data_IF_647929235407
#
_entry.id   IF_647929235407
#
_cell.length_a   1.000
_cell.length_b   1.000
_cell.length_c   1.000
_cell.angle_alpha   90.00
_cell.angle_beta   90.00
_cell.angle_gamma   90.00
#
_symmetry.space_group_name_H-M   'P 1'
#
loop_
_entity.id
_entity.type
_entity.pdbx_description
1 polymer ?
#
# COMPACT_ATOMS: atom_id res chain seq x y z
N UNK A 1 -4.13 -20.25 18.23
CA UNK A 1 -3.14 -19.83 16.55
C UNK A 1 -3.48 -18.35 16.20
N UNK A 2 -4.80 -18.59 16.05
CA UNK A 2 -5.52 -17.07 15.17
C UNK A 2 -5.16 -15.63 15.90
N UNK A 3 -6.01 -16.15 17.78
CA UNK A 3 -6.16 -14.98 18.59
C UNK A 3 -4.87 -13.93 18.73
N UNK A 4 -3.74 -14.86 18.94
CA UNK A 4 -2.26 -13.63 19.00
C UNK A 4 -1.89 -13.29 18.10
N UNK A 5 -2.37 -13.33 16.45
CA UNK A 5 -2.30 -12.98 15.19
C UNK A 5 -3.18 -11.68 14.72
N UNK A 6 -4.12 -11.38 15.80
CA UNK A 6 -5.37 -10.56 15.32
C UNK A 6 -4.65 -9.45 16.46
N UNK A 7 -4.56 -7.97 15.78
CA UNK A 7 -4.50 -6.31 16.25
C UNK A 7 -5.79 -6.39 17.01
N UNK A 8 -6.79 -6.24 16.67
CA UNK A 8 -7.98 -6.07 17.62
C UNK A 8 -8.53 -6.64 18.88
N UNK A 9 -7.53 -8.04 18.65
CA UNK A 9 -8.10 -9.35 20.17
C UNK A 9 -7.26 -8.82 20.45
N UNK A 10 -5.93 -8.70 20.13
CA UNK A 10 -5.04 -8.19 21.01
C UNK A 10 -5.04 -7.54 22.07
N UNK A 11 -5.50 -5.77 21.42
CA UNK A 11 -6.30 -4.57 22.10
C UNK A 11 -7.22 -4.97 23.08
N UNK A 12 -8.29 -5.96 22.67
CA UNK A 12 -9.56 -5.65 22.88
C UNK A 12 -9.73 -6.88 24.48
N UNK A 13 -9.48 -7.80 23.66
CA UNK A 13 -8.98 -9.18 24.41
C UNK A 13 -10.81 -10.13 24.31
N UNK A 14 -11.49 -9.40 23.75
CA UNK A 14 -13.13 -9.99 23.56
C UNK A 14 -13.36 -10.48 22.30
N UNK A 15 -14.08 -11.91 22.59
CA UNK A 15 -13.89 -13.13 21.42
C UNK A 15 -14.29 -12.09 19.95
N UNK A 16 -15.61 -11.68 20.21
CA UNK A 16 -15.88 -10.99 18.67
C UNK A 16 -14.96 -10.20 17.87
N UNK A 17 -14.37 -9.61 18.68
CA UNK A 17 -12.86 -8.80 17.88
C UNK A 17 -12.06 -9.70 17.65
N UNK A 18 -12.15 -11.08 17.41
CA UNK A 18 -11.13 -12.03 17.09
C UNK A 18 -11.54 -12.51 15.85
N UNK A 19 -10.00 -13.24 14.71
CA UNK A 19 -10.69 -14.15 13.75
C UNK A 19 -12.03 -15.38 13.96
N UNK A 20 -11.68 -15.97 14.89
CA UNK A 20 -12.43 -16.96 15.30
C UNK A 20 -14.12 -16.03 14.81
N UNK A 21 -14.19 -15.98 16.77
CA UNK A 21 -15.61 -15.04 16.36
C UNK A 21 -15.83 -14.19 15.72
N UNK A 22 -14.87 -13.18 14.83
CA UNK A 22 -15.55 -13.22 13.49
C UNK A 22 -15.99 -14.09 12.26
N UNK A 23 -15.36 -15.19 12.00
CA UNK A 23 -15.94 -16.00 11.32
C UNK A 23 -17.60 -16.89 11.57
N UNK A 24 -17.64 -17.09 13.10
CA UNK A 24 -18.62 -17.79 13.70
C UNK A 24 -20.10 -16.79 13.02
N UNK A 25 -19.37 -15.49 13.19
CA UNK A 25 -20.54 -14.30 12.93
C UNK A 25 -21.06 -14.48 11.62
N UNK A 26 -19.87 -14.41 11.01
CA UNK A 26 -20.37 -14.88 9.11
C UNK A 26 -21.01 -15.88 8.90
N UNK A 27 -20.42 -16.82 9.70
CA UNK A 27 -20.89 -18.11 9.31
C UNK A 27 -22.67 -18.16 10.18
N UNK A 28 -22.88 -17.79 10.80
CA UNK A 28 -23.65 -17.47 11.70
C UNK A 28 -24.95 -16.95 10.72
N UNK A 29 -24.61 -15.84 9.85
CA UNK A 29 -25.29 -14.80 8.78
C UNK A 29 -25.43 -15.61 7.44
N UNK A 30 -24.04 -16.33 7.12
CA UNK A 30 -24.34 -17.11 5.99
C UNK A 30 -25.49 -18.73 5.70
N UNK A 31 -25.45 -19.23 7.13
CA UNK A 31 -26.61 -20.10 7.17
C UNK A 31 -28.16 -20.02 7.73
N UNK A 32 -28.55 -18.58 7.52
CA UNK A 32 -29.80 -17.84 7.87
C UNK A 32 -30.08 -18.13 10.00
N UNK A 33 -28.86 -18.15 10.87
CA UNK A 33 -28.65 -18.54 11.57
C UNK A 33 -29.40 -17.38 12.81
N UNK A 34 -28.72 -16.11 12.10
CA UNK A 34 -28.40 -14.91 12.59
C UNK A 34 -29.48 -13.75 11.59
N UNK A 35 -29.83 -12.72 12.36
CA UNK A 35 -29.94 -12.25 11.07
C UNK A 35 -29.20 -10.61 10.91
N UNK A 36 -29.07 -9.92 9.62
CA UNK A 36 -27.99 -9.16 9.88
C UNK A 36 -28.27 -7.95 10.74
N UNK A 37 -27.29 -7.30 11.29
CA UNK A 37 -27.83 -5.84 12.17
C UNK A 37 -26.38 -5.21 12.03
N UNK A 38 -26.52 -3.91 13.00
CA UNK A 38 -25.73 -3.25 12.90
C UNK A 38 -24.84 -3.28 13.59
N UNK A 39 -24.78 -3.92 14.45
CA UNK A 39 -23.96 -4.42 15.18
C UNK A 39 -22.75 -5.57 14.89
N UNK A 40 -23.49 -6.62 14.06
CA UNK A 40 -22.52 -7.44 13.15
C UNK A 40 -21.73 -6.49 12.30
N UNK A 41 -22.64 -5.34 11.78
CA UNK A 41 -21.98 -4.77 10.66
C UNK A 41 -20.51 -3.67 11.57
N UNK A 42 -20.94 -3.24 12.27
CA UNK A 42 -20.00 -2.69 13.34
C UNK A 42 -18.51 -3.29 13.61
N UNK A 43 -18.70 -4.28 13.94
CA UNK A 43 -17.98 -5.48 14.44
C UNK A 43 -17.12 -5.83 12.81
N UNK A 44 -17.65 -6.35 12.09
CA UNK A 44 -16.89 -6.37 10.67
C UNK A 44 -15.97 -5.03 9.97
N UNK A 45 -16.38 -3.77 10.21
CA UNK A 45 -15.84 -3.21 10.04
C UNK A 45 -14.32 -2.49 11.17
N UNK A 46 -14.74 -2.89 12.06
CA UNK A 46 -13.78 -3.15 13.31
C UNK A 46 -12.74 -3.95 12.99
N UNK A 47 -12.62 -4.73 12.43
CA UNK A 47 -11.54 -5.17 11.48
C UNK A 47 -10.70 -4.51 10.76
N UNK A 48 -9.38 -4.98 10.56
CA UNK A 48 -8.67 -4.23 9.70
C UNK A 48 -8.14 -4.62 8.32
N UNK A 49 -8.83 -5.66 8.24
CA UNK A 49 -8.91 -6.62 6.95
C UNK A 49 -6.90 -7.08 6.77
N UNK A 50 -6.53 -7.69 7.76
CA UNK A 50 -4.46 -7.18 7.53
C UNK A 50 -4.64 -8.56 7.03
N UNK A 51 -5.30 -9.59 7.45
CA UNK A 51 -4.98 -11.22 7.15
C UNK A 51 -3.92 -11.82 7.27
N UNK A 52 -3.55 -11.48 8.55
CA UNK A 52 -2.83 -12.22 9.71
C UNK A 52 -3.03 -13.77 10.45
N UNK A 53 -4.59 -13.52 10.61
CA UNK A 53 -4.98 -14.60 11.06
C UNK A 53 -5.23 -15.87 9.77
N UNK A 54 -5.19 -15.41 8.79
CA UNK A 54 -4.90 -16.18 7.58
C UNK A 54 -3.90 -16.80 7.50
N UNK A 55 -2.74 -16.08 7.33
CA UNK A 55 -1.50 -16.55 7.47
C UNK A 55 -1.33 -17.36 8.63
N UNK A 56 -1.95 -16.87 9.78
CA UNK A 56 -1.48 -18.17 10.97
C UNK A 56 -2.78 -19.27 11.13
N UNK A 57 -3.06 -19.63 10.00
CA UNK A 57 -4.89 -20.09 10.14
C UNK A 57 -3.71 -22.09 9.88
N UNK A 58 -3.96 -23.10 10.43
CA UNK A 58 -3.11 -24.54 10.34
C UNK A 58 -4.48 -24.96 8.98
N UNK A 59 -5.65 -24.65 8.93
CA UNK A 59 -6.54 -25.28 7.98
C UNK A 59 -6.94 -24.71 6.49
N UNK A 60 -6.20 -23.44 6.47
CA UNK A 60 -6.12 -22.69 5.31
C UNK A 60 -7.38 -21.87 5.18
N UNK A 61 -8.10 -21.28 6.43
CA UNK A 61 -9.32 -20.84 6.28
C UNK A 61 -8.97 -19.30 4.89
N UNK A 62 -9.80 -19.45 3.84
CA UNK A 62 -9.65 -18.17 2.96
C UNK A 62 -10.78 -16.72 3.53
N UNK A 63 -10.32 -16.40 4.90
CA UNK A 63 -10.38 -15.06 5.74
C UNK A 63 -11.13 -13.80 4.64
N UNK A 64 -9.91 -13.39 3.63
CA UNK A 64 -10.11 -12.41 2.49
C UNK A 64 -11.45 -12.69 1.85
N UNK A 65 -11.61 -13.79 1.34
CA UNK A 65 -13.35 -14.22 0.20
C UNK A 65 -14.26 -13.37 1.49
N UNK A 66 -14.14 -14.40 2.87
CA UNK A 66 -15.03 -14.33 3.60
C UNK A 66 -15.37 -12.99 4.07
N UNK A 67 -14.40 -11.75 4.29
CA UNK A 67 -14.55 -10.68 5.20
C UNK A 67 -15.05 -9.69 4.04
N UNK A 68 -14.50 -10.05 2.65
CA UNK A 68 -14.94 -9.52 1.53
C UNK A 68 -16.06 -9.40 1.23
N UNK A 69 -17.22 -10.66 1.28
CA UNK A 69 -18.57 -11.04 0.77
C UNK A 69 -19.01 -10.85 2.11
N UNK A 70 -19.13 -11.09 3.07
CA UNK A 70 -19.57 -10.30 4.26
C UNK A 70 -19.89 -8.52 4.33
N UNK A 71 -18.50 -8.19 3.98
CA UNK A 71 -18.40 -6.63 3.65
C UNK A 71 -20.33 -6.08 2.76
N UNK A 72 -19.86 -6.96 1.80
CA UNK A 72 -20.47 -6.71 0.43
C UNK A 72 -22.05 -6.70 0.91
N UNK A 73 -22.54 -7.83 2.03
CA UNK A 73 -23.90 -8.17 1.98
C UNK A 73 -23.98 -6.86 3.39
N UNK A 74 -23.35 -6.68 4.06
CA UNK A 74 -23.54 -5.68 4.92
C UNK A 74 -24.26 -4.35 3.77
N UNK A 75 -23.25 -3.61 2.86
CA UNK A 75 -23.65 -3.18 2.25
C UNK A 75 -24.97 -3.07 1.15
N UNK A 76 -25.48 -4.20 0.76
CA UNK A 76 -25.98 -4.19 0.55
C UNK A 76 -27.88 -4.42 1.48
N UNK A 77 -27.91 -4.44 2.18
CA UNK A 77 -28.88 -5.07 3.07
C UNK A 77 -29.04 -3.71 3.83
N UNK A 78 -28.26 -2.44 3.71
CA UNK A 78 -28.08 -1.17 4.03
C UNK A 78 -28.77 -0.95 5.23
N UNK A 79 -28.51 -1.82 6.45
CA UNK A 79 -28.26 -2.02 8.10
C UNK A 79 -27.62 -0.60 8.49
N UNK A 80 -26.87 -0.37 7.45
CA UNK A 80 -25.80 1.01 8.54
C UNK A 80 -26.16 2.40 7.43
N UNK A 81 -27.43 2.29 6.74
CA UNK A 81 -28.02 3.40 5.99
C UNK A 81 -28.07 4.09 6.83
N UNK A 82 -27.15 5.58 6.92
CA UNK A 82 -27.56 7.09 7.30
C UNK A 82 -27.23 7.94 6.48
N UNK A 83 -27.42 9.05 6.49
CA UNK A 83 -27.63 9.88 5.46
C UNK A 83 -26.25 10.70 5.71
N UNK A 84 -25.52 10.99 6.39
CA UNK A 84 -23.97 11.28 6.95
C UNK A 84 -22.70 9.86 6.22
N UNK A 85 -23.07 8.59 6.43
CA UNK A 85 -22.27 7.87 6.05
C UNK A 85 -22.47 7.70 4.31
N UNK A 86 -23.96 7.51 4.12
CA UNK A 86 -24.20 7.34 2.28
C UNK A 86 -23.41 8.18 1.68
N UNK A 87 -23.26 9.71 1.87
CA UNK A 87 -22.73 10.95 1.56
C UNK A 87 -21.12 10.89 1.63
N UNK A 88 -20.84 10.08 2.61
CA UNK A 88 -19.21 10.15 2.72
C UNK A 88 -18.74 8.81 2.01
N UNK A 89 -19.17 7.62 1.84
CA UNK A 89 -19.20 6.90 0.86
C UNK A 89 -19.44 7.16 -0.36
N UNK A 90 -20.05 7.80 -1.02
CA UNK A 90 -20.97 8.37 -2.62
C UNK A 90 -19.50 9.22 -2.80
N UNK A 91 -19.68 10.18 -1.53
CA UNK A 91 -18.21 11.31 -2.13
C UNK A 91 -17.02 10.79 -2.40
N UNK A 92 -16.64 9.92 -1.19
CA UNK A 92 -15.12 9.73 -1.32
C UNK A 92 -15.09 7.94 -2.07
N UNK A 93 -15.64 7.39 -1.90
CA UNK A 93 -15.65 5.90 -2.74
C UNK A 93 -15.82 6.13 -3.88
N UNK A 94 -17.31 6.38 -4.43
CA UNK A 94 -17.80 6.50 -5.42
C UNK A 94 -17.51 7.74 -6.62
N UNK A 95 -17.23 9.09 -5.75
CA UNK A 95 -17.10 10.07 -6.81
C UNK A 95 -15.13 10.26 -6.41
N UNK A 96 -14.73 10.48 -5.76
CA UNK A 96 -13.04 10.85 -5.70
C UNK A 96 -12.37 10.03 -5.92
N UNK A 97 -12.52 8.45 -5.05
CA UNK A 97 -11.44 7.48 -5.17
C UNK A 97 -11.62 6.29 -7.28
N UNK A 98 -12.92 7.22 -7.64
CA UNK A 98 -13.51 6.05 -8.68
C UNK A 98 -12.61 7.29 -10.04
N UNK A 99 -11.90 8.38 -10.36
CA UNK A 99 -11.56 8.96 -10.81
C UNK A 99 -9.65 9.39 -10.94
N UNK A 100 -8.97 8.99 -11.25
CA UNK A 100 -7.16 9.15 -11.00
C UNK A 100 -7.60 11.47 -11.75
N UNK A 101 -8.80 11.42 -12.30
CA UNK A 101 -8.29 12.70 -13.10
C UNK A 101 -8.95 13.84 -11.77
N UNK A 102 -9.71 13.20 -11.67
CA UNK A 102 -11.05 13.52 -10.22
C UNK A 102 -10.10 14.10 -8.89
N UNK A 103 -9.22 12.78 -8.43
CA UNK A 103 -8.27 12.52 -7.28
C UNK A 103 -6.98 14.01 -7.88
N UNK A 104 -6.34 13.85 -8.63
CA UNK A 104 -5.24 14.64 -9.29
C UNK A 104 -5.76 16.12 -9.05
N UNK A 105 -6.95 16.77 -9.45
CA UNK A 105 -7.62 17.81 -9.73
C UNK A 105 -7.93 18.17 -8.28
N UNK A 106 -8.73 16.97 -7.29
CA UNK A 106 -8.35 17.56 -5.54
C UNK A 106 -7.38 17.95 -5.33
N UNK A 107 -6.55 16.93 -5.23
CA UNK A 107 -5.10 17.07 -4.91
C UNK A 107 -4.31 18.52 -5.06
N UNK A 108 -4.29 19.12 -7.09
CA UNK A 108 -3.61 20.46 -6.94
C UNK A 108 -4.68 21.14 -6.33
N UNK A 109 -5.72 21.38 -6.02
CA UNK A 109 -6.48 22.48 -4.89
C UNK A 109 -6.17 22.58 -3.27
N UNK A 110 -5.82 20.96 -3.00
CA UNK A 110 -5.38 20.53 -1.71
C UNK A 110 -4.02 21.20 -1.58
N UNK A 111 -3.43 20.95 -2.49
CA UNK A 111 -1.99 21.44 -2.44
C UNK A 111 -1.73 22.56 -2.17
N UNK A 112 -2.53 23.72 -3.14
CA UNK A 112 -2.75 25.18 -2.73
C UNK A 112 -3.23 25.70 -2.01
N UNK A 113 -4.20 25.00 -1.36
CA UNK A 113 -4.37 25.33 -0.22
C UNK A 113 -3.36 24.89 1.27
N UNK A 114 -2.61 23.83 1.17
CA UNK A 114 -1.69 23.87 2.21
C UNK A 114 -0.54 24.72 1.55
N UNK A 115 -0.44 25.23 0.55
CA UNK A 115 0.93 26.23 0.20
C UNK A 115 0.62 27.95 1.29
N UNK A 116 -1.00 27.48 0.99
CA UNK A 116 -1.31 29.17 1.96
C UNK A 116 -1.17 29.29 3.34
N UNK A 117 -0.77 28.24 3.95
CA UNK A 117 -0.36 27.48 5.21
C UNK A 117 -2.05 27.95 5.97
N UNK A 118 -3.21 27.84 5.65
CA UNK A 118 -4.12 27.85 5.75
C UNK A 118 -4.88 26.77 6.65
N UNK A 119 -4.21 25.37 6.13
CA UNK A 119 -4.28 24.64 7.12
C UNK A 119 -3.95 24.10 8.45
N UNK A 120 -2.80 24.83 9.03
CA UNK A 120 -2.19 25.21 10.17
C UNK A 120 -2.74 26.44 10.94
N UNK A 121 -3.34 27.19 10.11
CA UNK A 121 -4.34 28.45 10.94
C UNK A 121 -5.29 28.21 11.22
N UNK A 122 -6.02 26.97 10.63
CA UNK A 122 -7.35 26.17 11.04
C UNK A 122 -7.28 25.68 12.65
N UNK A 123 -6.47 25.43 12.98
CA UNK A 123 -5.85 25.02 14.21
C UNK A 123 -6.31 26.04 15.33
N UNK A 124 -5.58 27.00 15.03
CA UNK A 124 -5.89 28.36 15.87
C UNK A 124 -7.07 28.84 15.98
N UNK A 125 -7.92 28.88 15.60
CA UNK A 125 -9.62 29.19 15.77
C UNK A 125 -10.48 28.25 16.55
N UNK A 126 -10.16 28.60 18.06
CA UNK A 126 -10.54 27.78 18.93
C UNK A 126 -12.38 27.27 18.68
N UNK A 127 -13.27 28.05 17.99
CA UNK A 127 -14.37 28.14 17.65
C UNK A 127 -14.71 27.21 16.23
N UNK A 128 -13.83 26.78 15.48
CA UNK A 128 -13.70 25.58 14.81
C UNK A 128 -13.93 24.15 15.63
N UNK A 129 -14.79 23.42 15.38
CA UNK A 129 -14.88 21.69 15.61
C UNK A 129 -13.84 21.15 15.79
N UNK A 130 -13.45 20.43 16.95
CA UNK A 130 -12.64 19.40 17.06
C UNK A 130 -12.25 19.16 15.76
N UNK A 131 -13.14 18.13 15.45
CA UNK A 131 -13.15 17.28 14.41
C UNK A 131 -12.58 17.85 13.25
N UNK A 132 -12.74 19.08 13.03
CA UNK A 132 -12.50 19.94 11.91
C UNK A 132 -10.73 20.29 11.92
N UNK A 133 -10.60 20.44 12.95
CA UNK A 133 -8.99 20.81 13.05
C UNK A 133 -8.24 19.56 13.44
N UNK A 134 -8.55 18.62 13.56
CA UNK A 134 -8.06 17.01 13.42
C UNK A 134 -8.20 16.56 11.94
N UNK A 135 -8.82 16.89 11.21
CA UNK A 135 -8.89 16.37 10.11
C UNK A 135 -8.15 17.43 8.99
N UNK A 136 -7.91 18.50 9.27
CA UNK A 136 -7.34 19.53 9.05
C UNK A 136 -5.18 18.75 8.76
N UNK A 137 -5.24 18.62 10.12
CA UNK A 137 -4.25 17.92 10.65
C UNK A 137 -3.40 16.87 9.69
N UNK A 138 -4.47 16.18 9.40
CA UNK A 138 -4.43 14.12 8.84
C UNK A 138 -4.44 14.86 7.48
N UNK A 139 -4.32 15.95 7.16
CA UNK A 139 -3.94 15.74 5.80
C UNK A 139 -2.84 15.27 5.16
N UNK A 140 -2.82 14.40 4.22
CA UNK A 140 -1.52 13.96 3.75
C UNK A 140 -0.75 15.05 2.56
N UNK A 141 0.56 15.28 2.62
CA UNK A 141 1.10 16.09 1.61
C UNK A 141 0.97 15.96 0.68
N UNK A 142 0.75 16.76 -0.15
CA UNK A 142 0.07 16.17 -1.67
C UNK A 142 1.30 16.27 -2.65
N UNK A 143 1.85 15.31 -3.22
CA UNK A 143 3.57 15.99 -4.38
C UNK A 143 3.18 17.23 -4.81
N UNK A 144 4.37 18.30 -5.53
CA UNK A 144 4.44 19.04 -6.74
C UNK A 144 4.26 18.60 -7.89
N UNK A 145 4.76 17.32 -8.61
CA UNK A 145 4.80 17.37 -9.53
C UNK A 145 4.03 15.70 -9.23
N UNK A 146 2.69 15.11 -10.59
CA UNK A 146 2.89 13.55 -10.22
C UNK A 146 3.36 12.35 -11.44
N UNK A 147 3.41 11.23 -11.12
CA UNK A 147 4.13 10.78 -11.61
C UNK A 147 3.92 10.24 -13.25
N UNK A 148 2.60 10.65 -13.94
CA UNK A 148 2.53 11.08 -15.68
C UNK A 148 3.54 12.21 -16.05
N UNK A 149 4.20 13.30 -14.68
CA UNK A 149 4.81 14.16 -14.89
C UNK A 149 6.51 13.68 -15.19
N UNK A 150 6.62 13.07 -14.62
CA UNK A 150 8.04 12.18 -14.19
C UNK A 150 8.53 11.01 -14.83
N UNK A 151 7.84 10.55 -15.23
CA UNK A 151 7.24 8.47 -15.92
C UNK A 151 6.83 8.93 -17.56
N UNK A 152 7.32 9.17 -18.36
CA UNK A 152 7.03 8.79 -19.75
C UNK A 152 6.49 7.67 -19.68
N UNK A 153 5.87 7.86 -21.12
CA UNK A 153 4.69 6.13 -21.50
C UNK A 153 5.34 5.10 -21.75
N UNK A 154 6.78 5.44 -22.27
CA UNK A 154 7.59 4.64 -22.50
C UNK A 154 9.16 5.07 -22.88
N UNK A 155 9.32 4.27 -21.60
CA UNK A 155 11.01 4.60 -21.13
C UNK A 155 11.97 3.41 -21.52
N UNK A 156 13.41 3.10 -22.00
CA UNK A 156 13.75 2.02 -22.61
C UNK A 156 15.43 1.93 -21.58
N UNK A 157 15.91 1.23 -21.17
CA UNK A 157 16.89 1.30 -20.68
C UNK A 157 18.90 2.26 -21.49
N UNK A 158 19.12 2.81 -21.05
CA UNK A 158 20.56 3.26 -21.20
C UNK A 158 21.70 2.11 -21.67
N UNK A 159 22.14 1.79 -22.79
CA UNK A 159 23.04 1.37 -23.12
C UNK A 159 22.89 -0.33 -23.17
N UNK A 160 22.35 -0.82 -22.54
CA UNK A 160 21.68 -2.00 -22.65
C UNK A 160 20.53 -2.53 -23.82
N UNK A 161 20.23 -3.92 -24.43
CA UNK A 161 19.21 -4.69 -24.90
C UNK A 161 18.26 -5.09 -24.03
N UNK A 162 17.40 -4.27 -24.35
CA UNK A 162 16.03 -4.58 -23.07
C UNK A 162 15.92 -6.25 -22.92
N UNK A 163 15.61 -6.44 -22.10
CA UNK A 163 15.71 -8.13 -21.39
C UNK A 163 14.18 -8.27 -21.02
N UNK A 164 13.45 -7.12 -20.74
CA UNK A 164 12.30 -7.50 -20.01
C UNK A 164 11.26 -6.36 -20.45
N UNK A 165 9.90 -6.63 -20.57
CA UNK A 165 8.94 -5.57 -21.15
C UNK A 165 8.46 -5.43 -19.85
N UNK A 166 8.14 -4.12 -18.92
CA UNK A 166 7.23 -4.13 -18.06
C UNK A 166 6.01 -3.17 -17.77
N UNK A 167 4.83 -3.78 -17.52
CA UNK A 167 4.11 -2.82 -17.10
C UNK A 167 4.30 -1.86 -15.65
N UNK A 168 4.52 -0.50 -15.35
CA UNK A 168 4.75 0.04 -14.17
C UNK A 168 3.17 0.80 -13.57
N UNK A 169 2.89 0.23 -12.75
CA UNK A 169 1.29 0.60 -12.01
C UNK A 169 1.99 1.69 -11.14
N UNK A 170 1.54 2.83 -10.97
CA UNK A 170 1.84 4.35 -10.23
C UNK A 170 0.89 4.11 -9.18
N UNK A 171 -0.49 3.31 -9.12
CA UNK A 171 -1.41 3.44 -8.03
C UNK A 171 -2.37 4.53 -7.78
N UNK A 172 -2.91 4.76 -7.25
CA UNK A 172 -3.88 6.06 -7.00
C UNK A 172 -3.02 7.43 -6.00
N UNK A 173 -3.30 6.80 -4.42
CA UNK A 173 -2.70 7.52 -3.52
C UNK A 173 -1.37 7.48 -3.50
N UNK A 174 -0.38 6.62 -3.70
CA UNK A 174 1.10 6.35 -4.40
C UNK A 174 1.13 7.46 -5.05
N UNK A 175 0.40 7.38 -6.39
CA UNK A 175 1.06 8.95 -7.43
C UNK A 175 0.39 10.49 -6.43
N UNK A 176 -0.53 10.61 -5.70
CA UNK A 176 -0.69 11.33 -5.32
C UNK A 176 0.29 12.21 -4.19
N UNK A 177 0.78 11.42 -3.21
CA UNK A 177 1.63 11.72 -2.26
C UNK A 177 2.97 11.36 -2.46
N UNK A 178 3.50 10.04 -3.00
CA UNK A 178 4.64 9.78 -3.38
C UNK A 178 5.27 9.40 -4.68
N UNK A 179 5.07 10.23 -5.71
CA UNK A 179 5.33 10.03 -7.22
C UNK A 179 6.67 9.67 -7.32
N UNK A 180 7.68 10.56 -6.62
CA UNK A 180 8.96 9.84 -6.35
C UNK A 180 9.36 8.36 -6.28
N UNK A 181 8.31 8.04 -5.51
CA UNK A 181 8.80 6.14 -5.21
C UNK A 181 8.53 5.79 -6.64
N UNK A 182 7.46 6.19 -7.26
CA UNK A 182 7.27 5.30 -8.88
C UNK A 182 8.49 5.89 -9.68
N UNK A 183 8.89 6.81 -9.58
CA UNK A 183 9.70 7.15 -10.38
C UNK A 183 11.38 6.82 -10.20
N UNK A 184 11.29 6.58 -8.51
CA UNK A 184 12.26 5.33 -8.16
C UNK A 184 12.48 4.12 -8.77
N UNK A 185 11.39 3.67 -8.34
CA UNK A 185 10.97 2.47 -9.55
C UNK A 185 11.13 2.04 -10.72
N UNK A 186 10.74 3.41 -11.67
CA UNK A 186 11.17 2.97 -12.83
C UNK A 186 12.30 3.16 -13.21
N UNK A 187 13.48 3.98 -12.05
CA UNK A 187 14.85 3.82 -12.88
C UNK A 187 15.58 2.84 -12.27
N UNK A 188 15.07 1.92 -10.89
CA UNK A 188 15.57 0.76 -10.41
C UNK A 188 14.73 -0.31 -11.51
N UNK A 189 14.28 -0.39 -12.35
CA UNK A 189 13.31 -1.15 -13.45
C UNK A 189 14.80 -1.00 -14.84
N UNK A 190 14.77 0.26 -14.79
CA UNK A 190 15.51 0.32 -16.47
C UNK A 190 17.53 0.04 -15.81
N UNK A 191 17.47 0.22 -14.79
CA UNK A 191 19.00 -0.24 -14.40
C UNK A 191 19.02 -1.30 -14.54
N UNK A 192 18.13 -2.23 -13.98
CA UNK A 192 18.45 -3.44 -13.90
C UNK A 192 17.50 -4.07 -15.65
N UNK A 193 17.59 -3.98 -16.62
CA UNK A 193 17.69 -3.97 -18.13
C UNK A 193 16.22 -4.00 -17.85
N UNK A 194 15.17 -3.45 -17.43
CA UNK A 194 13.45 -3.12 -17.96
C UNK A 194 13.45 -2.46 -18.89
N UNK A 195 12.72 -2.18 -19.62
CA UNK A 195 11.56 -2.00 -21.02
C UNK A 195 10.62 -1.34 -19.81
N UNK A 196 9.94 0.03 -19.53
CA UNK A 196 9.36 0.70 -19.03
C UNK A 196 7.80 0.91 -19.72
N UNK A 197 6.67 0.46 -19.66
CA UNK A 197 5.51 1.07 -20.20
C UNK A 197 4.82 1.44 -19.41
N UNK A 198 4.57 2.44 -18.75
CA UNK A 198 3.92 3.52 -18.08
C UNK A 198 2.72 4.35 -18.28
N UNK A 199 1.51 3.26 -18.97
CA UNK A 199 0.95 4.69 -19.28
C UNK A 199 -0.13 5.81 -18.68
N UNK A 200 0.02 7.05 -19.40
CA UNK A 200 -0.07 8.13 -18.33
C UNK A 200 -1.24 8.21 -17.44
N UNK A 201 -2.56 7.41 -18.14
CA UNK A 201 -3.74 7.27 -17.96
C UNK A 201 -4.16 5.80 -17.26
N UNK A 202 -3.86 5.94 -15.58
CA UNK A 202 -3.95 4.52 -14.93
C UNK A 202 -5.08 4.43 -14.51
N UNK A 203 -6.06 3.46 -14.61
CA UNK A 203 -7.25 3.71 -13.57
C UNK A 203 -6.75 2.95 -12.15
N UNK A 204 -7.32 3.09 -10.88
CA UNK A 204 -7.50 3.02 -9.72
C UNK A 204 -7.83 1.29 -9.46
N UNK A 205 -6.86 0.69 -8.82
CA UNK A 205 -6.75 -0.93 -8.77
C UNK A 205 -8.10 -1.73 -8.42
N UNK A 206 -9.06 -0.56 -7.24
CA UNK A 206 -10.00 -1.05 -7.58
C UNK A 206 -10.15 -1.71 -5.66
N UNK A 207 -8.53 -1.68 -5.27
CA UNK A 207 -8.62 -2.56 -3.45
C UNK A 207 -9.86 -1.90 -2.46
N UNK A 208 -9.36 -0.50 -2.45
CA UNK A 208 -10.27 0.28 -1.58
C UNK A 208 -11.97 -0.14 -1.55
N UNK A 209 -12.40 -0.27 -2.66
CA UNK A 209 -13.55 -0.48 -3.02
C UNK A 209 -13.78 -1.82 -2.77
N UNK A 210 -13.73 -3.11 -2.99
CA UNK A 210 -13.29 -4.29 -2.82
C UNK A 210 -13.43 -4.56 -1.30
N UNK A 211 -12.88 -3.97 -0.69
CA UNK A 211 -12.38 -4.44 1.36
C UNK A 211 -13.48 -3.50 1.18
N UNK A 212 -14.33 -3.00 1.15
CA UNK A 212 -15.35 -1.97 1.38
C UNK A 212 -16.68 -2.38 1.06
N UNK A 213 -16.90 -3.49 0.35
CA UNK A 213 -18.46 -4.05 0.19
C UNK A 213 -18.36 -3.34 -1.44
N UNK A 214 -17.80 -2.88 -2.16
CA UNK A 214 -18.42 -2.08 -3.33
C UNK A 214 -17.50 -2.95 -4.28
N UNK A 215 -17.78 -4.67 -4.68
CA UNK A 215 -17.63 -5.50 -5.47
C UNK A 215 -17.59 -5.06 -7.36
N UNK A 216 -19.07 -4.44 -7.51
CA UNK A 216 -19.65 -4.09 -8.89
C UNK A 216 -18.76 -2.94 -9.18
N UNK A 217 -18.04 -1.52 -8.17
CA UNK A 217 -17.28 -0.69 -8.52
C UNK A 217 -15.71 -1.54 -8.98
N UNK A 218 -15.58 -2.46 -7.92
CA UNK A 218 -14.15 -3.21 -7.86
C UNK A 218 -13.70 -3.69 -9.51
N UNK A 219 -14.52 -4.25 -9.79
CA UNK A 219 -14.99 -5.18 -11.33
C UNK A 219 -15.01 -3.73 -12.58
N UNK A 220 -15.78 -2.43 -11.99
CA UNK A 220 -15.23 -1.58 -13.31
C UNK A 220 -13.97 -1.21 -13.45
N UNK A 221 -13.31 -1.07 -12.40
CA UNK A 221 -12.03 -0.33 -12.07
C UNK A 221 -11.41 -1.67 -12.89
N UNK A 222 -11.06 -2.39 -11.89
CA UNK A 222 -10.39 -3.74 -12.67
C UNK A 222 -10.45 -4.14 -14.27
N UNK A 223 -11.13 -3.77 -14.73
CA UNK A 223 -11.69 -3.62 -16.07
C UNK A 223 -11.13 -3.05 -16.98
N UNK A 224 -11.06 -1.41 -16.22
CA UNK A 224 -10.33 -0.37 -17.35
C UNK A 224 -9.09 -0.61 -16.85
N UNK A 225 -8.55 -0.91 -15.56
CA UNK A 225 -6.89 -1.31 -15.79
C UNK A 225 -6.81 -1.94 -16.61
N UNK A 226 -7.11 -3.15 -17.25
CA UNK A 226 -6.38 -4.44 -17.50
C UNK A 226 -6.58 -3.59 -19.04
N UNK A 227 -7.36 -2.90 -19.14
CA UNK A 227 -7.45 -2.98 -20.52
C UNK A 227 -6.72 -1.11 -21.25
N UNK A 228 -6.02 -0.79 -19.68
CA UNK A 228 -5.21 0.06 -19.85
C UNK A 228 -3.48 -0.46 -20.17
N UNK A 229 -3.62 -1.51 -20.05
CA UNK A 229 -1.98 -2.43 -20.42
C UNK A 229 -1.96 -3.88 -21.31
N UNK A 230 -0.82 -3.30 -22.45
CA UNK A 230 -0.57 -4.23 -23.61
C UNK A 230 -0.67 -5.99 -22.93
N UNK A 231 -1.47 -6.23 -21.68
CA UNK A 231 -0.76 -7.80 -21.08
C UNK A 231 0.03 -8.57 -21.76
N UNK A 232 -0.61 -8.97 -22.94
CA UNK A 232 0.37 -10.28 -23.95
C UNK A 232 1.89 -9.66 -24.29
N UNK A 233 1.91 -8.43 -24.21
CA UNK A 233 2.71 -8.13 -24.80
C UNK A 233 3.89 -7.46 -24.27
N UNK A 234 3.47 -8.01 -22.20
CA UNK A 234 4.65 -7.39 -21.40
C UNK A 234 5.05 -9.12 -20.24
N UNK A 235 6.24 -8.76 -20.04
CA UNK A 235 6.78 -9.57 -19.65
C UNK A 235 6.15 -9.90 -17.98
N UNK A 236 5.98 -8.72 -16.72
CA UNK A 236 5.25 -8.20 -15.96
C UNK A 236 4.72 -7.02 -15.67
N UNK A 237 3.56 -7.21 -14.75
CA UNK A 237 3.12 -5.95 -14.09
C UNK A 237 3.96 -5.44 -12.73
N UNK A 238 4.01 -4.29 -12.69
CA UNK A 238 4.94 -4.32 -11.36
C UNK A 238 4.05 -3.01 -10.61
N UNK A 239 4.20 -3.81 -9.33
CA UNK A 239 3.66 -2.67 -8.41
C UNK A 239 4.30 -2.59 -7.12
N UNK A 240 4.46 -1.34 -6.78
CA UNK A 240 5.11 -1.19 -5.54
C UNK A 240 4.12 -0.84 -4.54
N UNK A 241 3.03 -0.80 -4.31
CA UNK A 241 1.83 -0.43 -3.14
C UNK A 241 1.59 -2.25 -2.55
N UNK A 242 1.84 -2.55 -1.55
CA UNK A 242 1.73 -3.65 -1.08
C UNK A 242 -0.44 -3.72 -1.27
N UNK A 243 -0.71 -2.69 -0.68
CA UNK A 243 -2.06 -3.09 -0.30
C UNK A 243 -2.92 -2.65 -2.08
N UNK A 244 -2.46 -2.44 -3.40
CA UNK A 244 -2.60 -2.62 -4.55
C UNK A 244 -2.11 -4.30 -4.89
N UNK A 245 -0.94 -4.20 -4.78
CA UNK A 245 -0.68 -6.00 -5.11
C UNK A 245 -1.46 -6.85 -4.40
N UNK A 246 -1.87 -6.85 -3.32
CA UNK A 246 -2.69 -7.97 -2.82
C UNK A 246 -4.30 -8.19 -3.34
N UNK A 247 -4.54 -7.26 -4.20
CA UNK A 247 -5.85 -7.44 -4.81
C UNK A 247 -5.41 -7.91 -6.41
N UNK A 248 -4.49 -6.68 -7.36
CA UNK A 248 -3.92 -6.84 -7.98
C UNK A 248 -3.91 -8.29 -8.69
N UNK A 249 -3.01 -8.89 -8.11
CA UNK A 249 -2.79 -10.43 -7.71
C UNK A 249 -4.25 -11.65 -7.88
N UNK A 250 -5.36 -10.84 -7.76
CA UNK A 250 -6.53 -11.96 -7.75
C UNK A 250 -7.41 -11.37 -8.15
N UNK A 251 -7.53 -10.58 -9.61
CA UNK A 251 -8.34 -10.11 -10.56
C UNK A 251 -9.66 -11.27 -11.20
N UNK A 252 -8.84 -12.15 -11.25
CA UNK A 252 -9.89 -13.31 -11.77
C UNK A 252 -10.88 -13.46 -10.69
N UNK A 253 -10.80 -13.36 -9.61
CA UNK A 253 -11.51 -13.64 -8.39
C UNK A 253 -12.80 -12.80 -8.40
N UNK A 254 -12.87 -11.60 -9.06
CA UNK A 254 -13.98 -10.65 -9.62
C UNK A 254 -14.92 -11.11 -10.09
N UNK A 255 -14.44 -11.96 -11.05
CA UNK A 255 -15.49 -11.87 -12.20
C UNK A 255 -16.00 -13.82 -12.17
N UNK A 256 -17.25 -13.56 -12.30
CA UNK A 256 -17.81 -15.23 -12.62
C UNK A 256 -17.13 -16.05 -13.66
N UNK A 257 -17.02 -17.66 -13.17
CA UNK A 257 -16.25 -18.61 -14.27
C UNK A 257 -16.97 -18.57 -15.27
N UNK A 258 -16.21 -18.36 -16.23
CA UNK A 258 -16.49 -18.69 -17.39
C UNK A 258 -16.39 -17.10 -18.50
N UNK A 259 -16.31 -16.54 -17.25
CA UNK A 259 -16.24 -15.19 -18.31
C UNK A 259 -15.39 -15.05 -19.24
N UNK A 260 -15.89 -13.63 -19.98
CA UNK A 260 -14.47 -13.71 -21.03
C UNK A 260 -13.69 -12.21 -20.30
N UNK A 261 -14.17 -11.73 -19.52
CA UNK A 261 -13.49 -11.06 -18.37
C UNK A 261 -12.74 -11.92 -17.53
N UNK A 262 -12.82 -12.72 -16.77
CA UNK A 262 -12.49 -14.16 -16.28
C UNK A 262 -11.07 -14.51 -16.85
N UNK A 263 -11.19 -14.85 -18.32
CA UNK A 263 -10.13 -15.06 -18.84
C UNK A 263 -9.03 -13.93 -19.25
N UNK A 264 -9.26 -12.62 -18.85
CA UNK A 264 -8.50 -11.34 -18.90
C UNK A 264 -8.04 -11.42 -18.18
N UNK A 265 -8.77 -11.43 -16.89
CA UNK A 265 -7.32 -11.42 -15.70
C UNK A 265 -6.98 -12.17 -14.75
N UNK A 266 -7.02 -13.45 -15.81
CA UNK A 266 -6.52 -14.83 -15.45
C UNK A 266 -5.37 -14.94 -16.06
N UNK A 267 -5.07 -14.06 -16.91
CA UNK A 267 -4.06 -13.85 -17.81
C UNK A 267 -2.65 -12.63 -17.22
N UNK A 268 -3.90 -11.53 -16.55
CA UNK A 268 -3.31 -10.62 -15.77
C UNK A 268 -2.63 -11.38 -14.54
N UNK A 269 -3.63 -11.93 -13.83
CA UNK A 269 -2.74 -12.22 -12.04
C UNK A 269 -1.39 -13.03 -12.23
N UNK A 270 -1.24 -13.88 -13.77
CA UNK A 270 -0.50 -14.40 -14.27
C UNK A 270 1.20 -13.18 -14.10
N UNK A 271 1.18 -12.07 -14.58
CA UNK A 271 2.13 -11.00 -14.84
C UNK A 271 1.59 -10.17 -13.87
N UNK A 272 0.70 -10.43 -12.62
CA UNK A 272 1.55 -8.92 -11.82
C UNK A 272 2.31 -9.59 -10.40
N UNK A 273 3.44 -8.78 -10.72
CA UNK A 273 4.35 -8.90 -9.54
C UNK A 273 4.37 -7.52 -8.56
N UNK A 274 5.03 -7.52 -7.01
CA UNK A 274 5.25 -6.61 -6.06
C UNK A 274 6.64 -6.55 -7.11
N UNK A 275 7.30 -5.16 -7.12
CA UNK A 275 8.47 -4.81 -7.44
C UNK A 275 9.59 -5.47 -6.63
N UNK A 276 9.41 -6.09 -5.16
CA UNK A 276 10.82 -6.95 -4.28
C UNK A 276 10.71 -7.97 -4.70
N UNK A 277 9.57 -9.09 -5.19
CA UNK A 277 9.80 -10.49 -6.17
C UNK A 277 10.57 -10.47 -7.24
N UNK A 278 9.33 -9.12 -8.02
CA UNK A 278 9.89 -8.88 -9.62
C UNK A 278 11.59 -8.67 -9.21
N UNK A 279 12.19 -8.21 -8.75
CA UNK A 279 13.57 -7.16 -8.79
C UNK A 279 14.20 -9.21 -8.09
N UNK A 280 14.34 -9.51 -7.39
CA UNK A 280 14.63 -11.03 -7.05
C UNK A 280 14.10 -12.20 -8.24
N UNK A 281 13.40 -12.22 -8.70
CA UNK A 281 13.21 -12.89 -9.32
C UNK A 281 13.77 -12.97 -10.73
N UNK A 282 14.33 -12.19 -11.83
CA UNK A 282 15.13 -11.04 -12.46
C UNK A 282 16.64 -11.64 -12.28
N UNK A 283 17.02 -11.75 -10.66
CA UNK A 283 18.58 -11.65 -10.20
C UNK A 283 18.44 -9.83 -10.39
N UNK A 284 18.21 -9.18 -9.72
CA UNK A 284 18.51 -7.48 -9.59
C UNK A 284 20.17 -7.72 -9.64
N UNK A 285 20.91 -6.79 -9.89
CA UNK A 285 22.35 -5.96 -9.80
C UNK A 285 22.37 -4.99 -8.70
N UNK A 286 23.27 -5.82 -7.76
CA UNK A 286 23.60 -5.36 -5.95
C UNK A 286 24.76 -4.07 -6.70
N UNK A 287 24.58 -3.16 -5.76
CA UNK A 287 25.02 -1.87 -5.80
C UNK A 287 26.36 -1.85 -4.96
N UNK A 288 27.31 -1.54 -5.89
CA UNK A 288 28.37 -2.02 -4.92
C UNK A 288 29.01 -0.55 -4.17
N UNK A 289 30.15 -1.10 -3.48
CA UNK A 289 30.50 0.10 -2.24
C UNK A 289 31.16 1.11 -2.97
N UNK A 290 30.63 2.50 -2.49
CA UNK A 290 31.64 4.06 -3.23
C UNK A 290 32.26 4.72 -2.20
N UNK A 291 33.18 5.60 -2.27
CA UNK A 291 33.29 6.68 -1.69
C UNK A 291 31.86 7.48 -0.85
N UNK A 292 31.17 7.63 -1.85
CA UNK A 292 29.97 8.11 -1.12
C UNK A 292 28.87 7.52 -0.08
N UNK A 293 29.69 6.07 0.39
CA UNK A 293 28.73 5.15 0.70
C UNK A 293 29.37 4.66 2.51
N UNK A 294 30.53 5.49 2.40
CA UNK A 294 31.28 5.44 3.52
C UNK A 294 30.79 4.79 5.15
N UNK A 295 29.65 5.54 5.32
CA UNK A 295 28.97 5.61 6.17
C UNK A 295 27.79 4.74 6.60
N UNK A 296 28.41 3.88 7.77
CA UNK A 296 27.20 2.47 8.06
C UNK A 296 25.77 3.48 8.60
N UNK A 297 24.64 2.89 7.60
CA UNK A 297 23.30 3.34 8.47
C UNK A 297 22.86 2.20 8.70
N UNK A 298 21.64 2.41 9.90
CA UNK A 298 20.87 0.73 10.64
C UNK A 298 19.65 1.40 10.11
N UNK A 299 19.01 0.01 9.51
CA UNK A 299 17.61 0.27 8.82
C UNK A 299 16.95 -1.08 9.58
N UNK A 300 15.95 -0.41 9.99
CA UNK A 300 14.69 -1.78 10.30
C UNK A 300 13.36 -1.75 8.72
N UNK A 301 12.48 -2.92 8.67
CA UNK A 301 11.98 -2.92 8.15
C UNK A 301 10.34 -3.24 9.20
N UNK A 302 9.32 -2.48 8.73
CA UNK A 302 7.86 -3.02 9.24
C UNK A 302 7.49 -3.68 7.60
N UNK A 303 6.87 -4.90 8.18
CA UNK A 303 5.83 -6.03 6.91
C UNK A 303 4.57 -4.98 6.65
N UNK A 304 4.24 -4.78 5.32
CA UNK A 304 3.51 -4.00 5.46
C UNK A 304 2.00 -5.61 5.62
N UNK A 305 1.67 -5.68 6.17
CA UNK A 305 0.55 -6.76 6.15
C UNK A 305 0.02 -7.48 5.15
N UNK A 306 -0.62 -6.51 3.83
CA UNK A 306 -0.70 -6.56 2.38
C UNK A 306 -0.01 -7.59 1.92
N UNK A 307 1.73 -6.99 2.10
CA UNK A 307 2.47 -7.81 0.87
C UNK A 307 3.14 -9.46 1.87
N UNK A 308 3.06 -9.33 3.48
CA UNK A 308 3.81 -10.30 3.86
C UNK A 308 2.61 -11.41 4.28
N UNK A 309 1.44 -11.13 4.35
CA UNK A 309 -0.07 -12.05 4.60
C UNK A 309 -0.63 -12.23 3.06
N UNK A 310 -1.06 -11.32 2.39
CA UNK A 310 -1.81 -11.51 1.35
C UNK A 310 -0.71 -11.69 -0.09
N UNK A 311 0.02 -11.13 -0.52
CA UNK A 311 0.76 -11.57 -1.36
C UNK A 311 1.76 -12.80 -0.75
N UNK A 312 2.01 -12.83 0.17
CA UNK A 312 3.08 -13.75 1.23
C UNK A 312 4.24 -13.31 0.72
N UNK A 313 4.56 -12.42 0.46
CA UNK A 313 6.04 -11.72 0.20
C UNK A 313 6.77 -11.31 1.30
N UNK A 314 7.88 -11.87 2.41
CA UNK A 314 8.38 -11.34 3.24
C UNK A 314 10.18 -11.23 3.52
N UNK A 315 10.49 -12.45 2.15
CA UNK A 315 11.87 -12.20 2.42
C UNK A 315 12.41 -11.40 1.18
N UNK A 316 12.12 -10.94 0.34
CA UNK A 316 12.36 -10.34 -0.75
C UNK A 316 12.80 -8.97 -0.27
N UNK A 317 12.01 -7.92 0.20
CA UNK A 317 12.27 -6.70 0.54
C UNK A 317 13.42 -7.04 1.48
N UNK A 318 13.66 -7.89 2.56
CA UNK A 318 15.31 -7.91 3.23
C UNK A 318 16.05 -8.16 2.70
N UNK A 319 16.04 -9.43 1.65
CA UNK A 319 17.26 -9.73 0.95
C UNK A 319 17.73 -8.46 -0.04
N UNK A 320 16.96 -7.28 -0.73
CA UNK A 320 17.37 -6.10 -0.96
C UNK A 320 17.77 -4.99 -0.15
N UNK A 321 17.34 -5.44 1.29
CA UNK A 321 18.08 -4.19 1.79
C UNK A 321 19.25 -4.50 2.90
N UNK A 322 19.86 -5.73 3.05
CA UNK A 322 20.45 -6.62 3.29
C UNK A 322 21.86 -6.41 2.32
N UNK A 323 21.31 -6.35 0.94
CA UNK A 323 22.48 -6.29 -0.46
C UNK A 323 23.34 -5.05 -0.44
N UNK A 324 22.32 -4.15 0.66
CA UNK A 324 22.98 -2.61 0.60
C UNK A 324 24.44 -2.57 0.74
N UNK A 325 25.52 -1.69 0.13
CA UNK A 325 26.60 -1.55 1.23
C UNK A 325 26.76 -0.88 2.26
N UNK A 326 27.39 -0.82 2.93
CA UNK A 326 26.69 0.09 4.78
C UNK A 326 25.62 -0.05 4.88
N UNK A 327 24.64 -0.69 4.93
CA UNK A 327 23.77 -0.83 5.91
C UNK A 327 23.66 -2.26 6.92
N UNK A 328 23.26 -1.75 7.70
CA UNK A 328 23.22 -2.62 8.82
C UNK A 328 22.21 -2.76 8.95
N UNK A 329 21.03 -3.99 8.91
CA UNK A 329 19.94 -4.36 8.88
C UNK A 329 19.40 -4.95 10.17
N UNK A 330 18.37 -4.42 11.10
CA UNK A 330 18.24 -5.01 11.88
C UNK A 330 16.52 -5.06 12.18
N UNK A 331 16.63 -6.58 12.37
CA UNK A 331 15.10 -7.02 12.17
C UNK A 331 14.11 -6.24 13.26
N UNK A 332 12.83 -5.97 12.58
CA UNK A 332 11.77 -5.19 13.54
C UNK A 332 10.92 -6.65 14.24
N UNK A 333 11.10 -5.92 15.57
CA UNK A 333 10.00 -6.79 16.84
C UNK A 333 8.62 -6.84 16.39
N UNK A 334 7.98 -7.76 16.29
CA UNK A 334 6.55 -7.62 15.44
C UNK A 334 6.30 -7.23 14.43
N UNK A 335 7.64 -7.17 13.18
CA UNK A 335 7.40 -6.35 12.11
C UNK A 335 6.25 -6.48 11.27
N UNK A 336 5.24 -7.66 11.32
CA UNK A 336 4.06 -7.93 10.68
C UNK A 336 2.58 -7.63 11.21
N UNK A 337 2.98 -7.22 12.63
CA UNK A 337 1.87 -6.80 13.06
C UNK A 337 1.26 -5.22 12.61
N UNK A 338 0.09 -5.30 12.03
CA UNK A 338 -0.17 -4.05 12.04
C UNK A 338 -0.32 -2.40 12.36
N UNK A 339 0.87 -1.82 11.64
CA UNK A 339 0.46 -0.56 12.13
C UNK A 339 -1.02 0.57 12.02
N UNK A 340 -1.83 0.30 11.95
CA UNK A 340 -2.90 0.58 12.17
C UNK A 340 -3.82 1.38 10.90
N UNK A 341 -3.17 1.69 9.74
CA UNK A 341 -3.69 2.55 8.73
C UNK A 341 -4.71 1.46 7.84
N UNK A 342 -4.41 0.41 7.78
CA UNK A 342 -5.64 -0.53 6.50
C UNK A 342 -6.82 0.23 5.76
N UNK A 343 -5.88 1.37 4.84
CA UNK A 343 -7.15 2.09 3.92
C UNK A 343 -7.55 2.59 4.57
N UNK A 344 -8.87 2.62 5.06
CA UNK A 344 -9.37 4.13 5.37
C UNK A 344 -9.90 3.74 6.79
N UNK A 345 -9.16 3.13 7.53
CA UNK A 345 -9.63 1.85 8.86
C UNK A 345 -8.64 3.46 9.81
N UNK A 346 -7.99 4.16 9.72
CA UNK A 346 -7.35 5.02 10.73
C UNK A 346 -8.12 6.19 10.71
N UNK A 347 -9.25 6.36 9.68
CA UNK A 347 -10.35 7.18 9.50
C UNK A 347 -11.62 7.01 10.11
N UNK A 348 -11.82 6.11 10.21
CA UNK A 348 -13.51 5.01 10.76
C UNK A 348 -13.00 4.85 12.37
N UNK A 349 -11.81 4.21 12.53
CA UNK A 349 -11.66 3.69 14.01
C UNK A 349 -10.20 4.49 14.42
N UNK A 350 -10.23 5.73 14.56
CA UNK A 350 -9.13 6.44 15.12
C UNK A 350 -8.04 6.20 15.86
N UNK A 351 -9.16 5.66 17.06
CA UNK A 351 -8.89 5.43 18.77
C UNK A 351 -7.74 4.39 18.61
N UNK A 352 -8.43 3.31 17.94
CA UNK A 352 -7.60 1.74 17.71
C UNK A 352 -6.65 2.39 17.19
N UNK A 353 -6.56 2.88 15.45
CA UNK A 353 -5.36 2.69 15.29
C UNK A 353 -4.31 3.43 15.57
N UNK A 354 -4.83 4.23 16.35
CA UNK A 354 -3.80 5.32 17.37
C UNK A 354 -3.25 4.42 18.41
N UNK A 355 -3.55 3.30 18.90
CA UNK A 355 -3.31 2.40 19.81
C UNK A 355 -2.18 1.56 19.32
N UNK A 356 -2.66 0.62 18.16
CA UNK A 356 -1.73 -0.01 16.95
C UNK A 356 -0.54 1.17 16.42
N UNK A 357 -0.30 1.89 16.23
CA UNK A 357 0.51 2.72 15.45
C UNK A 357 1.61 2.69 16.64
N UNK A 358 0.90 3.53 17.65
CA UNK A 358 2.18 4.17 19.40
C UNK A 358 2.93 2.56 19.34
N UNK A 359 2.32 1.43 19.43
CA UNK A 359 3.23 0.14 20.15
C UNK A 359 3.90 -0.06 18.90
N UNK A 360 3.68 0.43 17.35
CA UNK A 360 4.31 0.00 16.03
C UNK A 360 5.43 1.01 16.21
N UNK A 361 5.59 2.75 16.97
CA UNK A 361 6.57 3.45 17.26
C UNK A 361 7.32 2.65 18.15
N UNK A 362 7.21 2.23 18.90
CA UNK A 362 7.80 1.77 20.44
C UNK A 362 8.41 0.82 19.91
N UNK A 363 8.34 -0.30 18.96
CA UNK A 363 9.09 -1.41 18.31
C UNK A 363 10.36 -1.09 17.53
N UNK A 364 9.95 0.32 16.81
CA UNK A 364 10.68 0.99 16.17
C UNK A 364 11.68 1.55 16.99
N UNK A 365 11.22 2.33 17.74
CA UNK A 365 12.33 3.12 18.69
C UNK A 365 13.66 2.03 19.50
N UNK A 366 12.56 0.44 19.69
CA UNK A 366 14.01 -0.20 20.07
C UNK A 366 14.50 -0.66 19.55
N UNK A 367 14.83 -0.74 17.94
CA UNK A 367 15.73 -0.63 16.92
C UNK A 367 16.72 0.36 16.65
N UNK A 368 16.65 1.39 17.50
CA UNK A 368 17.53 2.57 17.19
C UNK A 368 17.82 2.63 15.82
N UNK A 369 17.05 1.89 14.42
CA UNK A 369 17.49 2.64 13.28
C UNK A 369 17.40 3.67 13.17
N UNK A 370 17.95 4.46 11.92
CA UNK A 370 17.88 5.77 11.78
C UNK A 370 16.93 5.60 10.29
N UNK A 371 17.06 5.12 9.59
CA UNK A 371 15.76 4.48 8.53
C UNK A 371 14.48 3.47 9.19
N UNK A 372 13.26 3.35 8.66
CA UNK A 372 12.44 2.26 8.78
C UNK A 372 11.70 2.24 7.44
N UNK A 373 12.00 1.07 7.00
CA UNK A 373 11.87 0.50 5.42
C UNK A 373 10.12 -0.11 5.49
N UNK A 374 9.39 0.49 4.37
CA UNK A 374 8.09 -0.27 4.46
C UNK A 374 7.53 0.15 2.89
N UNK A 375 6.83 -0.89 2.28
CA UNK A 375 6.32 -1.57 1.08
C UNK A 375 5.13 -1.16 1.12
N UNK A 376 4.60 -0.29 1.26
CA UNK A 376 3.14 0.58 1.24
C UNK A 376 2.92 1.60 1.38
N UNK A 377 2.25 2.71 0.61
CA UNK A 377 2.02 4.07 1.20
C UNK A 377 1.05 4.46 2.35
N UNK A 378 0.09 3.75 2.65
CA UNK A 378 -1.02 3.91 3.70
C UNK A 378 0.14 3.55 5.04
N UNK A 379 0.56 2.98 4.85
CA UNK A 379 1.74 2.56 6.01
C UNK A 379 2.96 3.57 6.40
N UNK A 380 4.00 3.94 5.28
CA UNK A 380 4.77 4.81 4.98
C UNK A 380 3.63 6.57 5.89
N UNK A 381 2.76 6.73 5.30
CA UNK A 381 2.24 7.86 5.91
C UNK A 381 1.94 7.72 7.62
N UNK A 382 0.95 6.52 7.49
CA UNK A 382 0.97 6.70 8.95
C UNK A 382 2.03 6.32 10.43
N UNK A 383 2.79 5.78 9.76
CA UNK A 383 4.18 5.60 10.63
C UNK A 383 4.78 6.94 10.40
N UNK A 384 5.19 7.56 9.78
CA UNK A 384 5.81 9.15 9.43
C UNK A 384 4.90 10.25 10.37
N UNK A 385 3.41 9.73 10.46
CA UNK A 385 2.74 10.46 11.37
C UNK A 385 3.24 9.84 13.00
N UNK A 386 2.99 8.74 13.36
CA UNK A 386 3.76 8.56 14.43
C UNK A 386 4.88 8.98 14.79
N UNK A 387 5.87 8.75 14.11
CA UNK A 387 7.21 9.37 14.35
C UNK A 387 7.13 10.93 15.05
N UNK A 388 6.63 11.59 14.06
CA UNK A 388 6.43 13.20 14.15
C UNK A 388 5.65 13.00 15.23
N UNK A 389 4.94 12.58 15.53
CA UNK A 389 4.02 12.55 16.87
C UNK A 389 4.92 12.76 18.30
N UNK A 390 5.66 11.81 17.98
CA UNK A 390 6.86 11.17 18.76
C UNK A 390 7.83 11.93 19.27
N UNK A 391 8.03 13.47 18.00
CA UNK A 391 9.28 13.73 18.21
C UNK A 391 10.87 12.95 17.64
N UNK A 392 10.39 11.72 16.95
CA UNK A 392 11.67 10.73 16.38
C UNK A 392 12.39 11.58 14.49
N UNK A 393 13.37 11.48 15.22
CA UNK A 393 14.00 11.83 13.71
C UNK A 393 14.31 10.49 12.98
N UNK A 394 13.77 9.43 12.93
CA UNK A 394 13.38 8.57 12.32
C UNK A 394 12.84 9.00 10.82
N UNK A 395 13.38 8.49 9.52
CA UNK A 395 13.04 8.56 8.51
C UNK A 395 12.24 7.07 7.49
N UNK A 396 10.90 7.32 7.53
CA UNK A 396 10.08 6.44 6.58
C UNK A 396 10.33 6.31 5.30
N UNK A 397 10.81 5.38 4.71
CA UNK A 397 11.56 4.92 3.20
C UNK A 397 10.65 3.97 2.64
N UNK A 398 10.47 3.87 1.12
CA UNK A 398 10.78 3.05 0.87
C UNK A 398 11.32 2.06 0.25
N UNK A 399 11.54 0.67 0.36
CA UNK A 399 12.59 -0.21 0.26
C UNK A 399 13.73 0.10 -0.87
N UNK A 400 12.40 0.58 -2.60
CA UNK A 400 12.66 1.14 -3.73
C UNK A 400 13.51 2.13 -4.14
N UNK A 401 12.88 2.93 -2.88
CA UNK A 401 13.73 4.30 -2.74
C UNK A 401 15.24 4.26 -2.90
N UNK A 402 15.35 3.46 -1.38
CA UNK A 402 17.18 3.43 -0.72
C UNK A 402 17.72 2.75 -1.58
N UNK A 403 17.27 1.50 -2.81
CA UNK A 403 17.83 0.75 -3.63
C UNK A 403 18.31 2.06 -4.78
N UNK A 404 17.16 2.42 -5.12
CA UNK A 404 17.33 3.67 -6.22
C UNK A 404 18.57 4.82 -6.08
N UNK A 405 18.53 4.93 -4.57
CA UNK A 405 19.80 6.38 -4.33
C UNK A 405 21.06 5.66 -4.00
N UNK A 406 21.18 4.09 -3.75
CA UNK A 406 22.74 3.53 -4.09
C UNK A 406 22.49 3.39 -5.26
N UNK A 407 21.87 3.35 -6.49
CA UNK A 407 22.08 3.14 -7.75
C UNK A 407 22.73 4.31 -8.19
N UNK A 408 22.12 5.58 -7.88
CA UNK A 408 22.32 6.77 -8.30
C UNK A 408 23.27 7.13 -7.86
N UNK A 409 23.74 6.81 -6.45
CA UNK A 409 25.94 7.01 -5.57
C UNK A 409 27.04 6.06 -6.57
N UNK A 410 26.79 4.58 -6.52
CA UNK A 410 27.41 4.47 -7.56
C UNK A 410 27.75 4.63 -9.12
N UNK A 411 26.38 5.20 -9.78
CA UNK A 411 26.48 5.77 -11.06
C UNK A 411 27.54 7.19 -10.78
N UNK A 412 27.38 7.75 -10.06
CA UNK A 412 28.46 9.21 -9.63
C UNK A 412 29.40 9.03 -9.37
N UNK A 413 30.00 8.13 -8.77
CA UNK A 413 31.25 7.78 -8.58
C UNK A 413 31.96 7.03 -9.94
N UNK A 414 31.44 6.20 -10.76
CA UNK A 414 31.88 5.85 -11.75
C UNK A 414 32.03 7.50 -12.81
N UNK A 415 31.41 8.65 -13.00
CA UNK A 415 31.95 9.87 -13.51
C UNK A 415 33.11 10.31 -13.28
N UNK A 416 33.17 10.43 -11.72
CA UNK A 416 34.13 10.92 -10.84
C UNK A 416 35.68 10.45 -10.81
N UNK A 417 35.44 9.08 -11.38
CA UNK A 417 36.91 8.38 -11.38
C UNK A 417 37.57 9.23 -13.00
N UNK A 418 38.71 10.03 -12.89
CA UNK A 418 39.08 9.95 -14.18
C UNK A 418 39.87 8.23 -14.82
N UNK A 419 39.53 8.39 -16.38
CA UNK A 419 39.86 7.56 -16.78
C UNK A 419 41.47 7.88 -17.01
N UNK A 420 42.38 7.16 -15.72
CA UNK A 420 44.28 7.34 -16.07
C UNK A 420 44.45 6.30 -16.79
N UNK A 421 44.24 6.77 -17.87
CA UNK A 421 45.35 5.98 -18.79
C UNK A 421 46.63 5.30 -18.43
N UNK A 422 46.54 3.93 -18.62
CA UNK A 422 47.69 2.97 -18.36
C UNK A 422 47.48 2.19 -19.78
#
# INVERSE_FOLDING_TARGET
MCLPSCPTYQETKIERNSPRGRISLMKAIAENAMELTPEFAHELYFCLGCLACQSACPVGVDYKTLFEASRQDIEKSKVLNNFFRLTARTLLIKFLFLSPTRLRTFGKLLRLFQKTGLDKWINGFPFLPQKLREMALELPPIAPRFSFELISSHEIPSGNKSLYKVGLLTGCVQDLVFPNINRDTADVLLHNGCEVFCPPRQGCCGSLHAHNGEIETAQQLAKALISAFPVERLDGIITNSAGCGSHLKHFAELFPKGSEWRKKAEKWDQKVYDIHEWLVKIGYSIPKPTSLTIHSIRVTYHDACHLCHGQKIKNEPRKILKSLPNVEFVELKDADNCCGSAGIYNILQPAMAKKLLLKKIERIKETTASVVCTANPGCLLFIQKGLREQALNQQPVHPISLLAHYYRLTNQDSLEVPQSKV
#
